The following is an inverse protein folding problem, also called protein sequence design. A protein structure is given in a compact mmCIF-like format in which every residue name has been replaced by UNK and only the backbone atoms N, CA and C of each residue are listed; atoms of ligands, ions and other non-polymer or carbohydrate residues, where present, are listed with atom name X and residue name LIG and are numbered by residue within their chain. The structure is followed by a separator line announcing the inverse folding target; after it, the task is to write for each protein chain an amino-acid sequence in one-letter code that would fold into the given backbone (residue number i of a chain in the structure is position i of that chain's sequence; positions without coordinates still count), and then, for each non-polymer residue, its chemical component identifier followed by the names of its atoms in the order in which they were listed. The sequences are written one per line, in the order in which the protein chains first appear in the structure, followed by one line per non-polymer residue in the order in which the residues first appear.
data_IF_733605338973
#
_entry.id   IF_733605338973
#
_cell.length_a   1.000
_cell.length_b   1.000
_cell.length_c   1.000
_cell.angle_alpha   90.00
_cell.angle_beta   90.00
_cell.angle_gamma   90.00
#
_symmetry.space_group_name_H-M   'P 1'
#
loop_
_entity.id
_entity.type
_entity.pdbx_description
1 polymer ?
#
# COMPACT_ATOMS: atom_id res chain seq x y z
N UNK A 1 -15.23 1.67 -4.30
CA UNK A 1 -15.58 2.92 -4.15
C UNK A 1 -15.37 4.19 -4.96
N UNK A 2 -16.38 5.07 -5.63
CA UNK A 2 -16.17 6.18 -6.75
C UNK A 2 -15.84 7.47 -5.78
N UNK A 3 -15.05 8.20 -6.29
CA UNK A 3 -14.54 9.61 -5.55
C UNK A 3 -14.45 11.17 -6.60
N UNK A 4 -15.06 12.26 -6.09
CA UNK A 4 -15.05 12.89 -6.73
C UNK A 4 -14.81 14.33 -5.91
N UNK A 5 -14.88 15.23 -6.31
CA UNK A 5 -14.07 16.50 -5.73
C UNK A 5 -15.53 17.65 -6.64
N UNK A 6 -16.11 18.63 -5.74
CA UNK A 6 -17.26 19.73 -6.10
C UNK A 6 -17.15 20.84 -5.06
N UNK A 7 -17.50 22.04 -5.80
CA UNK A 7 -17.16 23.03 -4.91
C UNK A 7 -18.85 24.21 -4.44
N UNK A 8 -19.03 24.27 -3.36
CA UNK A 8 -20.47 25.35 -2.96
C UNK A 8 -20.36 25.52 -1.24
N UNK A 9 -21.83 25.46 -1.16
CA UNK A 9 -21.79 25.84 0.66
C UNK A 9 -22.43 24.66 1.20
N UNK A 10 -21.76 24.26 2.36
CA UNK A 10 -21.90 23.09 3.17
C UNK A 10 -23.66 23.03 3.54
N UNK A 11 -24.07 24.01 3.62
CA UNK A 11 -25.47 24.16 4.46
C UNK A 11 -26.61 23.57 3.52
N UNK A 12 -26.18 24.03 2.45
CA UNK A 12 -27.44 23.78 1.20
C UNK A 12 -27.23 21.90 0.56
N UNK A 13 -26.29 21.79 1.05
CA UNK A 13 -25.84 20.19 0.64
C UNK A 13 -26.75 19.04 1.43
N UNK A 14 -27.80 18.73 -0.08
CA UNK A 14 -28.48 17.02 0.10
C UNK A 14 -27.29 16.01 -0.23
N UNK A 15 -27.02 15.07 1.01
CA UNK A 15 -25.96 13.99 0.96
C UNK A 15 -26.59 12.83 2.38
N UNK A 16 -26.04 11.92 1.91
CA UNK A 16 -26.58 11.07 3.12
C UNK A 16 -25.98 11.03 4.10
N UNK A 17 -24.69 11.36 4.49
CA UNK A 17 -23.72 11.99 5.30
C UNK A 17 -22.70 13.12 4.99
N UNK A 18 -22.68 14.69 5.88
CA UNK A 18 -21.73 15.20 6.00
C UNK A 18 -20.86 15.35 6.56
N UNK A 19 -19.50 15.30 6.55
CA UNK A 19 -18.40 15.34 7.37
C UNK A 19 -17.87 16.62 8.04
N UNK A 20 -17.28 17.13 8.80
CA UNK A 20 -17.23 18.43 9.53
C UNK A 20 -16.15 17.94 10.64
N UNK A 21 -15.46 19.02 10.60
CA UNK A 21 -13.98 18.98 11.66
C UNK A 21 -14.77 20.21 12.50
N UNK A 22 -14.19 19.62 13.96
CA UNK A 22 -13.97 20.69 14.88
C UNK A 22 -12.79 20.62 15.80
N UNK A 23 -12.02 21.84 16.44
CA UNK A 23 -10.56 21.16 17.46
C UNK A 23 -11.04 21.13 18.94
N UNK A 24 -10.45 20.97 19.40
CA UNK A 24 -10.24 21.28 21.23
C UNK A 24 -10.81 22.68 21.24
N UNK A 25 -11.35 23.07 23.04
CA UNK A 25 -12.17 24.13 23.05
C UNK A 25 -13.25 24.33 22.03
N UNK A 26 -14.02 23.69 21.60
CA UNK A 26 -15.10 23.27 20.59
C UNK A 26 -14.86 24.89 19.75
N UNK A 27 -13.67 24.92 19.06
CA UNK A 27 -13.22 26.07 18.47
C UNK A 27 -13.85 25.13 16.47
N UNK A 28 -14.54 25.80 15.92
CA UNK A 28 -15.51 25.10 14.56
C UNK A 28 -14.72 25.27 13.32
N UNK A 29 -14.42 24.33 12.73
CA UNK A 29 -13.77 24.57 11.20
C UNK A 29 -14.61 25.67 10.76
N UNK A 30 -14.28 26.22 9.37
CA UNK A 30 -15.14 27.13 8.70
C UNK A 30 -16.79 26.26 7.80
N UNK A 31 -16.69 25.09 7.22
CA UNK A 31 -17.71 24.44 7.13
C UNK A 31 -18.07 23.90 8.16
N UNK A 32 -18.11 23.76 9.70
CA UNK A 32 -18.84 23.57 10.72
C UNK A 32 -19.24 25.05 10.81
N UNK A 33 -18.73 25.83 11.16
CA UNK A 33 -19.23 27.42 11.63
C UNK A 33 -20.23 27.63 10.48
N UNK A 34 -20.75 27.15 9.37
CA UNK A 34 -22.06 27.81 8.44
C UNK A 34 -22.97 26.70 8.80
N UNK A 35 -22.84 25.31 9.02
CA UNK A 35 -23.78 24.63 9.63
C UNK A 35 -24.66 24.54 11.18
N UNK A 36 -23.15 24.84 11.80
CA UNK A 36 -23.78 25.55 12.76
C UNK A 36 -24.96 26.76 13.21
N UNK A 37 -24.91 27.93 12.17
CA UNK A 37 -25.58 29.22 11.86
C UNK A 37 -26.92 28.18 11.47
N UNK A 38 -26.69 27.62 10.11
CA UNK A 38 -27.95 27.31 9.20
C UNK A 38 -29.18 26.06 10.33
N UNK A 39 -27.91 25.51 11.40
CA UNK A 39 -29.00 24.49 12.04
C UNK A 39 -29.31 25.36 13.55
N UNK A 40 -29.11 26.48 13.61
CA UNK A 40 -29.96 27.23 14.96
C UNK A 40 -28.94 27.02 15.86
N UNK A 41 -27.54 26.80 15.88
CA UNK A 41 -26.78 25.92 17.19
C UNK A 41 -26.87 24.90 17.40
N UNK A 42 -27.07 23.97 16.67
CA UNK A 42 -27.03 22.70 17.02
C UNK A 42 -25.30 21.97 17.25
N UNK A 43 -24.66 22.19 16.80
CA UNK A 43 -23.15 21.76 16.84
C UNK A 43 -23.01 22.55 18.19
N UNK A 44 -22.98 23.37 18.57
CA UNK A 44 -22.62 24.22 19.64
C UNK A 44 -23.06 23.67 20.89
N UNK A 45 -24.41 23.44 20.25
CA UNK A 45 -25.07 22.70 22.04
C UNK A 45 -24.55 21.49 22.20
N UNK A 46 -24.15 20.15 21.25
CA UNK A 46 -23.22 19.07 21.26
C UNK A 46 -22.65 18.92 22.10
N UNK A 47 -21.75 20.24 21.44
CA UNK A 47 -20.18 20.75 22.37
C UNK A 47 -20.78 21.00 23.42
N UNK A 48 -21.35 21.82 23.50
CA UNK A 48 -21.96 22.03 25.03
C UNK A 48 -22.27 21.26 25.95
N UNK A 49 -23.00 19.98 26.19
CA UNK A 49 -22.68 18.72 26.53
C UNK A 49 -21.75 18.43 27.08
N UNK A 50 -20.82 18.54 26.69
CA UNK A 50 -19.35 18.43 27.31
C UNK A 50 -18.40 16.91 26.71
N UNK A 51 -19.62 16.01 26.32
CA UNK A 51 -19.27 14.61 25.69
C UNK A 51 -18.15 14.61 24.87
N UNK A 52 -17.92 16.16 23.78
CA UNK A 52 -17.12 16.15 22.62
C UNK A 52 -15.24 17.29 23.06
N UNK A 53 -14.59 16.46 23.01
CA UNK A 53 -13.18 17.51 23.65
C UNK A 53 -12.44 17.69 22.37
N UNK A 54 -12.84 17.60 21.55
CA UNK A 54 -12.24 17.57 19.70
C UNK A 54 -11.01 16.65 19.79
N UNK A 55 -10.69 15.44 20.65
CA UNK A 55 -9.36 15.20 20.52
C UNK A 55 -9.61 14.21 19.60
N UNK A 56 -8.27 14.35 19.06
CA UNK A 56 -7.94 13.71 17.30
C UNK A 56 -8.86 12.45 17.10
N UNK A 57 -9.58 12.67 15.70
CA UNK A 57 -10.21 11.26 15.41
C UNK A 57 -11.45 10.73 16.44
N UNK A 58 -11.74 11.69 17.25
CA UNK A 58 -13.41 11.60 18.10
C UNK A 58 -14.33 11.96 17.42
N UNK A 59 -15.39 11.01 17.34
CA UNK A 59 -16.56 11.16 16.28
C UNK A 59 -17.76 11.23 17.02
N UNK A 60 -18.37 12.11 15.92
CA UNK A 60 -19.83 11.67 17.04
C UNK A 60 -21.06 12.02 15.70
N UNK A 61 -22.24 11.66 16.05
CA UNK A 61 -23.06 11.52 14.69
C UNK A 61 -24.43 12.12 15.07
N UNK A 62 -25.15 13.17 14.33
CA UNK A 62 -26.03 13.67 14.45
C UNK A 62 -27.04 13.16 13.74
N UNK A 63 -28.37 12.79 13.87
CA UNK A 63 -28.89 12.41 12.56
C UNK A 63 -30.16 13.14 12.23
N UNK A 64 -30.48 13.43 11.07
CA UNK A 64 -31.39 14.44 10.80
C UNK A 64 -31.27 15.90 11.63
N UNK A 65 -30.11 16.20 11.23
CA UNK A 65 -29.37 17.72 11.73
C UNK A 65 -31.06 18.64 11.55
N UNK A 66 -32.00 19.04 12.17
CA UNK A 66 -32.50 20.16 11.80
C UNK A 66 -32.04 20.98 11.17
N UNK A 67 -32.87 21.99 10.69
CA UNK A 67 -32.11 22.70 9.64
C UNK A 67 -31.07 22.92 8.52
N UNK A 68 -30.89 21.38 8.29
CA UNK A 68 -30.09 20.86 7.53
C UNK A 68 -30.34 20.30 6.55
N UNK A 69 -29.88 20.12 4.91
CA UNK A 69 -30.25 19.30 4.22
C UNK A 69 -29.57 17.90 3.88
N UNK A 70 -29.04 17.76 5.01
CA UNK A 70 -27.79 16.52 4.92
C UNK A 70 -28.78 15.27 6.06
N UNK A 71 -28.92 14.11 5.74
CA UNK A 71 -29.24 12.79 6.76
C UNK A 71 -28.64 12.55 7.78
N UNK A 72 -27.35 13.02 7.86
CA UNK A 72 -26.34 12.80 8.95
C UNK A 72 -25.43 13.77 8.61
N UNK A 73 -25.41 14.01 10.00
CA UNK A 73 -23.81 15.10 10.17
C UNK A 73 -23.09 14.60 11.54
N UNK A 74 -21.74 13.83 10.63
CA UNK A 74 -20.80 13.14 11.25
C UNK A 74 -19.30 14.56 11.76
N UNK A 75 -19.80 14.65 13.14
CA UNK A 75 -18.22 15.35 13.71
C UNK A 75 -17.54 14.98 13.57
N UNK A 76 -16.19 15.50 13.58
CA UNK A 76 -14.18 14.87 13.97
C UNK A 76 -13.98 15.84 14.75
N UNK A 77 -13.38 15.36 15.67
CA UNK A 77 -12.04 16.31 16.42
C UNK A 77 -10.68 16.10 15.70
N UNK A 78 -10.47 17.46 15.37
CA UNK A 78 -9.53 17.93 14.91
C UNK A 78 -8.10 17.85 15.62
N UNK A 79 -8.01 17.59 17.27
CA UNK A 79 -6.85 18.16 17.77
C UNK A 79 -6.81 19.57 17.88
N UNK A 80 -5.80 20.24 18.48
CA UNK A 80 -5.58 21.60 18.66
C UNK A 80 -4.75 22.03 16.88
N UNK A 81 -4.85 23.22 16.96
CA UNK A 81 -5.21 23.64 15.43
C UNK A 81 -3.57 23.69 14.93
N UNK A 82 -2.54 24.09 15.97
CA UNK A 82 -0.83 24.31 15.90
C UNK A 82 -0.20 22.96 15.55
N UNK A 83 -1.00 21.99 16.43
CA UNK A 83 -0.57 20.79 16.29
C UNK A 83 -0.59 19.96 15.09
N UNK A 84 -1.02 20.55 14.06
CA UNK A 84 -1.63 20.04 12.85
C UNK A 84 -0.19 19.54 11.70
N UNK A 85 -0.20 18.49 11.66
CA UNK A 85 0.76 17.82 11.10
C UNK A 85 0.47 16.15 9.68
N UNK A 86 1.76 15.70 8.99
CA UNK A 86 0.95 14.32 8.38
C UNK A 86 0.45 13.78 9.05
N UNK A 87 0.46 13.54 10.60
CA UNK A 87 0.10 12.23 10.88
C UNK A 87 -0.94 12.50 12.36
N UNK A 88 -1.53 13.94 12.34
CA UNK A 88 -2.68 14.14 13.21
C UNK A 88 -4.08 14.46 11.65
N UNK A 89 -3.51 14.92 10.90
CA UNK A 89 -4.13 14.57 9.53
C UNK A 89 -4.99 13.20 9.12
N UNK A 90 -3.78 11.99 9.15
CA UNK A 90 -3.87 10.94 8.61
C UNK A 90 -5.07 10.78 10.14
N UNK A 91 -4.54 10.35 11.52
CA UNK A 91 -5.51 10.69 12.52
C UNK A 91 -7.17 10.99 12.23
N UNK A 92 -7.17 12.12 11.74
CA UNK A 92 -8.36 12.94 11.59
C UNK A 92 -9.17 12.01 10.32
N UNK A 93 -8.84 11.38 9.35
CA UNK A 93 -9.19 10.88 8.21
C UNK A 93 -9.63 9.43 8.72
N UNK A 94 -8.62 8.89 9.48
CA UNK A 94 -8.75 7.61 10.03
C UNK A 94 -10.00 7.69 10.97
N UNK A 95 -10.13 8.57 11.72
CA UNK A 95 -11.74 8.69 12.58
C UNK A 95 -12.67 9.06 11.74
N UNK A 96 -12.85 9.63 10.81
CA UNK A 96 -13.75 9.83 10.05
C UNK A 96 -14.58 8.81 9.21
N UNK A 97 -13.29 7.87 9.06
CA UNK A 97 -13.68 6.54 8.01
C UNK A 97 -14.22 5.27 9.22
N UNK A 98 -13.60 5.69 10.32
CA UNK A 98 -14.29 5.27 11.51
C UNK A 98 -15.50 5.18 12.10
N UNK A 99 -15.85 6.86 12.40
CA UNK A 99 -17.42 7.02 11.98
C UNK A 99 -18.44 6.43 11.29
N UNK A 100 -17.97 6.53 9.91
CA UNK A 100 -18.89 6.49 8.63
C UNK A 100 -18.95 5.11 8.60
N UNK A 101 -18.02 3.83 8.98
CA UNK A 101 -17.89 2.48 8.99
C UNK A 101 -19.25 2.07 9.78
N UNK A 102 -19.32 2.44 11.12
CA UNK A 102 -20.37 2.44 11.98
C UNK A 102 -22.01 2.90 11.50
N UNK A 103 -21.69 3.53 10.05
CA UNK A 103 -23.31 4.26 9.64
C UNK A 103 -24.06 3.02 8.54
N UNK A 104 -25.02 3.02 7.91
CA UNK A 104 -25.17 2.87 6.65
C UNK A 104 -25.39 4.00 5.32
N UNK A 105 -24.26 5.09 5.63
CA UNK A 105 -25.07 5.92 4.26
C UNK A 105 -23.62 5.30 3.35
N UNK A 106 -24.32 5.66 2.36
CA UNK A 106 -24.08 5.03 1.06
C UNK A 106 -23.12 5.83 0.50
N UNK A 107 -22.80 7.35 0.46
CA UNK A 107 -22.35 8.57 0.43
C UNK A 107 -21.59 9.21 1.79
N UNK A 108 -21.07 9.97 1.22
CA UNK A 108 -20.64 11.05 2.28
C UNK A 108 -19.78 11.66 1.45
N UNK A 109 -20.05 13.37 1.98
CA UNK A 109 -19.27 14.78 1.78
C UNK A 109 -17.98 14.94 2.73
N UNK A 110 -17.01 15.33 2.64
CA UNK A 110 -15.99 15.68 3.72
C UNK A 110 -16.09 17.12 3.02
N UNK A 111 -15.93 17.89 4.24
CA UNK A 111 -15.26 19.05 4.37
C UNK A 111 -13.73 19.45 4.71
N UNK A 112 -13.45 18.32 5.33
CA UNK A 112 -12.10 18.34 6.62
C UNK A 112 -11.13 18.43 5.79
N UNK A 113 -11.01 18.68 4.15
CA UNK A 113 -9.83 19.48 3.37
C UNK A 113 -9.34 20.59 3.35
N UNK A 114 -10.33 21.96 4.21
CA UNK A 114 -10.39 22.67 4.66
C UNK A 114 -8.90 23.13 5.64
N UNK A 115 -9.06 21.96 6.48
CA UNK A 115 -7.50 22.14 7.23
C UNK A 115 -6.08 22.12 7.24
N UNK A 116 -5.64 23.61 7.43
CA UNK A 116 -4.21 23.37 7.07
C UNK A 116 -3.29 22.71 7.77
N UNK A 117 -2.74 22.08 6.97
CA UNK A 117 -1.19 20.95 7.09
C UNK A 117 -0.65 21.41 6.83
N UNK A 118 0.94 21.48 7.07
CA UNK A 118 1.99 22.67 7.12
C UNK A 118 2.60 21.85 5.95
N UNK A 119 2.85 22.31 5.08
CA UNK A 119 3.91 22.10 3.45
C UNK A 119 3.13 20.97 2.94
N UNK A 120 1.55 21.35 2.97
CA UNK A 120 0.99 20.19 2.19
C UNK A 120 -0.04 20.91 1.60
N UNK A 121 -0.38 20.58 0.04
CA UNK A 121 -1.24 21.10 -0.12
C UNK A 121 -2.77 20.64 -0.62
N UNK A 122 -3.41 20.88 -1.26
CA UNK A 122 -5.29 20.08 -1.43
C UNK A 122 -4.69 19.03 -1.83
N UNK A 123 -4.51 18.53 -2.82
CA UNK A 123 -4.20 17.17 -3.54
C UNK A 123 -3.85 16.17 -2.98
N UNK A 124 -2.59 16.69 -1.89
CA UNK A 124 -1.74 15.61 -0.91
C UNK A 124 -2.94 15.17 -0.06
N UNK A 125 -3.79 16.15 0.60
CA UNK A 125 -4.77 15.49 1.77
C UNK A 125 -6.02 14.88 0.92
N UNK A 126 -5.95 15.50 -0.38
CA UNK A 126 -7.33 14.77 -0.67
C UNK A 126 -6.75 13.25 -0.94
N UNK A 127 -5.54 12.93 -1.70
CA UNK A 127 -4.87 11.50 -1.70
C UNK A 127 -4.98 10.34 -0.17
N UNK A 128 -4.45 11.42 0.60
CA UNK A 128 -4.46 10.57 2.07
C UNK A 128 -5.47 10.65 2.00
N UNK A 129 -6.81 11.02 2.40
CA UNK A 129 -8.08 10.67 2.67
C UNK A 129 -8.65 9.79 1.90
N UNK A 130 -8.22 9.92 0.61
CA UNK A 130 -9.05 8.62 -0.12
C UNK A 130 -7.91 7.00 0.05
N UNK A 131 -6.51 7.32 0.05
CA UNK A 131 -5.73 6.30 0.55
C UNK A 131 -6.43 5.28 2.33
N UNK A 132 -6.34 6.30 2.96
CA UNK A 132 -7.04 5.63 4.36
C UNK A 132 -8.44 5.64 4.03
N UNK A 133 -9.65 6.02 3.33
CA UNK A 133 -10.51 5.28 2.96
C UNK A 133 -10.62 3.97 2.24
N UNK A 134 -9.40 4.08 1.29
CA UNK A 134 -9.49 2.92 0.72
C UNK A 134 -9.02 1.52 1.59
N UNK A 135 -7.76 1.83 2.34
CA UNK A 135 -7.30 0.65 3.60
C UNK A 135 -8.58 0.37 4.27
N UNK A 136 -9.32 1.30 4.74
CA UNK A 136 -10.35 1.27 6.13
C UNK A 136 -11.59 0.26 5.31
N UNK A 137 -11.70 0.91 3.90
CA UNK A 137 -13.10 -0.58 3.48
C UNK A 137 -12.25 -1.63 3.18
N UNK A 138 -11.57 -1.99 3.42
CA UNK A 138 -10.46 -3.12 3.04
C UNK A 138 -11.34 -4.05 3.61
N UNK A 139 -11.87 -5.63 3.19
CA UNK A 139 -12.05 -6.82 3.92
C UNK A 139 -11.98 -7.92 3.15
N UNK A 140 -11.36 -8.57 3.81
CA UNK A 140 -10.79 -9.71 2.87
C UNK A 140 -11.80 -11.52 3.75
N UNK A 141 -12.79 -11.67 2.69
CA UNK A 141 -13.46 -12.73 2.70
C UNK A 141 -13.58 -13.99 1.85
N UNK A 142 -12.43 -13.23 1.25
CA UNK A 142 -12.74 -14.16 -0.51
C UNK A 142 -12.55 -15.90 0.51
N UNK A 143 -11.87 -16.32 1.29
CA UNK A 143 -11.70 -17.40 1.92
C UNK A 143 -12.90 -17.70 3.33
N UNK A 144 -13.50 -17.15 3.18
CA UNK A 144 -14.78 -17.94 4.23
C UNK A 144 -15.53 -18.56 3.39
N UNK A 145 -16.67 -19.79 4.02
CA UNK A 145 -17.56 -20.01 3.21
C UNK A 145 -18.90 -19.25 3.93
N UNK A 146 -18.88 -18.42 4.50
CA UNK A 146 -20.24 -17.88 5.31
C UNK A 146 -20.00 -16.28 5.00
N UNK A 147 -20.47 -15.65 4.19
CA UNK A 147 -20.25 -14.19 3.71
C UNK A 147 -21.46 -13.26 4.29
N UNK A 148 -21.15 -12.42 5.18
CA UNK A 148 -22.28 -11.52 5.49
C UNK A 148 -22.36 -9.71 4.97
N UNK A 149 -22.88 -9.96 4.04
CA UNK A 149 -22.95 -8.77 3.27
C UNK A 149 -23.21 -7.29 4.07
N UNK A 150 -24.34 -7.67 5.33
CA UNK A 150 -24.47 -6.74 6.25
C UNK A 150 -23.25 -6.53 7.30
N UNK A 151 -22.21 -6.88 7.05
CA UNK A 151 -21.37 -6.39 8.12
C UNK A 151 -20.17 -5.66 7.17
N UNK A 152 -20.40 -5.86 5.46
CA UNK A 152 -19.10 -4.61 4.88
C UNK A 152 -19.86 -3.05 5.06
N UNK A 153 -19.10 -2.32 5.03
CA UNK A 153 -19.36 -0.92 4.84
C UNK A 153 -20.44 -0.62 3.74
N UNK A 154 -21.53 0.15 4.22
CA UNK A 154 -22.22 0.55 2.98
C UNK A 154 -21.82 1.72 2.18
N UNK A 155 -20.67 2.35 2.29
CA UNK A 155 -20.03 3.47 2.07
C UNK A 155 -19.57 3.48 0.16
N UNK A 156 -20.28 3.75 -0.57
CA UNK A 156 -19.94 3.54 -2.26
C UNK A 156 -19.12 4.80 -2.50
N UNK A 157 -19.71 5.88 -2.41
CA UNK A 157 -19.43 6.98 -3.08
C UNK A 157 -18.84 7.92 -2.06
N UNK A 158 -17.32 8.55 -1.88
CA UNK A 158 -16.84 10.11 -1.54
C UNK A 158 -17.06 11.00 -2.08
N UNK A 159 -16.73 12.21 -1.78
CA UNK A 159 -16.88 13.39 -2.57
C UNK A 159 -16.44 14.31 -1.09
N UNK A 160 -15.33 15.00 -1.67
CA UNK A 160 -14.40 16.39 -1.37
C UNK A 160 -15.28 17.78 -1.86
N UNK A 161 -15.82 18.45 -0.61
CA UNK A 161 -16.78 19.92 -0.81
C UNK A 161 -15.62 20.79 -0.72
N UNK A 162 -15.00 21.33 -1.94
CA UNK A 162 -13.91 22.31 -1.47
C UNK A 162 -14.45 23.81 -2.27
N UNK A 163 -13.53 24.88 -1.25
CA UNK A 163 -14.01 26.26 -1.86
C UNK A 163 -14.71 27.16 -3.15
N UNK A 164 -13.70 26.70 -4.19
CA UNK A 164 -14.21 26.87 -5.25
C UNK A 164 -13.94 26.20 -6.24
N UNK A 165 -14.28 26.91 -7.37
CA UNK A 165 -14.26 25.93 -8.68
C UNK A 165 -12.88 25.80 -9.37
N UNK A 166 -11.84 26.05 -9.08
CA UNK A 166 -10.45 26.47 -9.14
C UNK A 166 -9.69 24.94 -8.41
N UNK A 167 -10.36 25.03 -7.12
CA UNK A 167 -9.97 23.30 -6.14
C UNK A 167 -10.19 22.52 -6.77
N UNK A 168 -11.25 22.03 -7.24
CA UNK A 168 -11.66 20.96 -7.55
C UNK A 168 -11.15 20.04 -8.53
N UNK A 169 -9.94 20.46 -9.86
CA UNK A 169 -9.08 20.20 -10.52
C UNK A 169 -8.31 19.22 -9.57
N UNK A 170 -7.66 20.40 -8.64
CA UNK A 170 -6.05 19.68 -7.65
C UNK A 170 -7.09 18.66 -7.00
N UNK A 171 -8.12 19.01 -6.12
CA UNK A 171 -8.50 18.33 -5.37
C UNK A 171 -9.14 16.82 -5.91
N UNK A 172 -9.90 16.76 -7.48
CA UNK A 172 -10.29 15.32 -8.43
C UNK A 172 -8.15 14.85 -8.53
N UNK A 173 -7.34 15.75 -8.61
CA UNK A 173 -5.86 14.92 -9.12
C UNK A 173 -5.71 14.09 -8.15
N UNK A 174 -5.97 14.58 -6.73
CA UNK A 174 -5.38 13.92 -5.38
C UNK A 174 -6.02 12.57 -5.39
N UNK A 175 -7.85 12.53 -5.66
CA UNK A 175 -8.60 11.64 -5.37
C UNK A 175 -8.14 10.19 -6.22
N UNK A 176 -8.03 11.07 -7.69
CA UNK A 176 -7.11 10.51 -8.67
C UNK A 176 -5.79 9.10 -8.16
N UNK A 177 -4.96 10.08 -7.72
CA UNK A 177 -3.53 9.30 -7.36
C UNK A 177 -4.03 8.34 -5.94
N UNK A 178 -4.71 9.04 -4.75
CA UNK A 178 -4.87 7.97 -3.58
C UNK A 178 -5.77 7.00 -4.13
N UNK A 179 -6.94 6.96 -5.08
CA UNK A 179 -7.71 5.73 -5.63
C UNK A 179 -6.83 4.39 -6.49
N UNK A 180 -5.62 5.09 -6.99
CA UNK A 180 -5.02 4.21 -7.69
C UNK A 180 -3.64 3.54 -7.10
N UNK A 181 -3.37 4.49 -5.68
CA UNK A 181 -2.26 3.54 -4.85
C UNK A 181 -3.29 2.98 -3.68
N UNK A 182 -4.32 3.12 -3.27
CA UNK A 182 -5.75 2.02 -2.70
C UNK A 182 -5.63 1.16 -3.09
N UNK A 183 -6.09 0.89 -4.43
CA UNK A 183 -6.20 -0.28 -5.57
C UNK A 183 -5.08 -1.36 -5.36
N UNK A 184 -3.83 -0.58 -5.62
CA UNK A 184 -2.56 -0.97 -6.12
C UNK A 184 -2.17 -1.89 -4.51
N UNK A 185 -2.55 -0.70 -2.92
CA UNK A 185 -2.17 -1.84 -2.36
C UNK A 185 -3.15 -2.49 -1.28
N UNK A 186 -4.84 -2.75 -1.75
CA UNK A 186 -5.79 -3.69 -1.89
C UNK A 186 -5.52 -5.03 -2.45
N UNK A 187 -4.79 -5.07 -3.60
CA UNK A 187 -3.67 -6.05 -4.66
C UNK A 187 -3.40 -6.82 -3.84
N UNK A 188 -2.28 -6.19 -3.34
CA UNK A 188 -0.81 -6.36 -2.64
C UNK A 188 -0.98 -7.38 -1.06
N UNK A 189 -2.39 -6.88 -0.31
CA UNK A 189 -2.64 -7.08 0.72
C UNK A 189 -3.61 -8.19 0.66
N UNK A 190 -4.15 -8.43 -0.42
CA UNK A 190 -5.29 -9.69 -0.90
C UNK A 190 -3.82 -10.59 -1.10
N UNK A 191 -3.27 -10.46 -1.98
CA UNK A 191 -2.09 -11.69 -2.38
C UNK A 191 -1.67 -12.32 -1.13
N UNK A 192 -0.93 -11.07 -0.07
CA UNK A 192 -0.44 -11.65 1.15
C UNK A 192 -1.21 -12.69 2.23
N UNK A 193 -3.00 -11.99 1.94
CA UNK A 193 -3.36 -12.46 2.93
C UNK A 193 -3.85 -13.65 2.44
N UNK A 194 -3.70 -14.18 1.20
CA UNK A 194 -4.23 -16.08 0.46
C UNK A 194 -3.27 -16.55 1.36
N UNK A 195 -4.14 -17.67 1.79
CA UNK A 195 -2.99 -19.05 2.24
C UNK A 195 -2.23 -19.20 0.93
N UNK A 196 -0.71 -20.00 1.39
CA UNK A 196 0.20 -20.68 0.61
C UNK A 196 -0.71 -21.56 -0.40
N UNK A 197 -1.61 -22.37 0.25
CA UNK A 197 -2.22 -23.13 -0.83
C UNK A 197 -2.91 -22.97 -2.07
N UNK A 198 -3.29 -21.79 -1.88
CA UNK A 198 -3.80 -20.59 -3.23
C UNK A 198 -2.85 -20.51 -4.01
N UNK A 199 -1.82 -18.76 -3.08
CA UNK A 199 -0.88 -17.75 -3.41
C UNK A 199 -0.06 -18.75 -3.35
N UNK A 200 0.17 -19.50 -4.89
CA UNK A 200 1.23 -19.89 -5.16
C UNK A 200 2.21 -19.23 -6.16
N UNK A 201 3.31 -19.86 -6.83
CA UNK A 201 4.18 -19.18 -7.79
C UNK A 201 3.40 -18.88 -9.19
N UNK A 202 2.63 -19.70 -9.24
CA UNK A 202 1.89 -20.18 -10.73
C UNK A 202 0.46 -18.84 -10.47
N UNK A 203 -0.23 -18.91 -9.29
CA UNK A 203 -0.93 -17.89 -8.73
C UNK A 203 -0.52 -16.58 -9.00
N UNK A 204 0.44 -16.08 -8.38
CA UNK A 204 0.94 -14.59 -8.72
C UNK A 204 1.48 -14.33 -9.84
N UNK A 205 1.39 -15.63 -11.06
CA UNK A 205 2.01 -15.06 -12.08
C UNK A 205 0.45 -15.06 -13.04
N UNK A 206 -0.35 -15.21 -12.44
CA UNK A 206 -1.40 -15.24 -13.33
C UNK A 206 -2.41 -13.99 -13.20
N UNK A 207 -2.25 -13.69 -11.62
CA UNK A 207 -2.51 -12.31 -11.35
C UNK A 207 -1.63 -11.12 -12.28
N UNK A 208 -0.65 -11.00 -11.82
CA UNK A 208 0.00 -10.69 -12.74
C UNK A 208 -0.48 -10.40 -14.55
N UNK A 209 -0.28 -11.49 -14.62
CA UNK A 209 -1.00 -11.09 -16.17
C UNK A 209 -2.42 -10.49 -16.32
N UNK A 210 -3.32 -10.94 -15.06
CA UNK A 210 -4.61 -10.24 -14.95
C UNK A 210 -4.71 -8.91 -15.19
N UNK A 211 -3.69 -8.15 -14.34
CA UNK A 211 -3.36 -6.38 -14.45
C UNK A 211 -2.41 -6.35 -15.61
N UNK A 212 -1.69 -6.71 -16.48
CA UNK A 212 -1.44 -7.18 -17.66
C UNK A 212 -2.93 -6.32 -18.78
N UNK A 213 -3.91 -8.12 -18.08
CA UNK A 213 -4.97 -7.73 -19.48
C UNK A 213 -5.77 -6.04 -19.66
N UNK A 214 -5.47 -5.81 -18.29
CA UNK A 214 -6.11 -4.87 -17.42
C UNK A 214 -5.91 -3.64 -18.30
N UNK A 215 -4.44 -3.50 -18.62
CA UNK A 215 -4.33 -2.36 -19.07
C UNK A 215 -2.90 -2.92 -20.01
N UNK A 216 -3.43 -1.82 -21.09
CA UNK A 216 -2.46 -2.15 -22.50
C UNK A 216 -1.11 -1.92 -22.26
N UNK A 217 -0.53 -1.00 -21.84
CA UNK A 217 0.50 -0.47 -21.47
C UNK A 217 1.39 -1.33 -20.58
N UNK A 218 1.08 -2.21 -20.06
CA UNK A 218 1.67 -3.30 -19.50
C UNK A 218 1.37 -4.37 -19.87
N UNK A 219 3.06 -4.64 -20.46
CA UNK A 219 3.25 -6.48 -21.02
C UNK A 219 4.25 -6.95 -20.32
N UNK A 220 3.36 -8.71 -19.78
CA UNK A 220 3.83 -9.54 -18.86
C UNK A 220 4.36 -10.44 -19.33
N UNK A 221 5.81 -11.22 -18.98
CA UNK A 221 6.48 -12.40 -19.57
C UNK A 221 6.38 -13.05 -18.34
N UNK A 222 5.98 -14.23 -18.26
CA UNK A 222 6.37 -15.21 -17.08
C UNK A 222 7.27 -16.27 -17.81
N UNK A 223 8.69 -16.36 -17.23
CA UNK A 223 9.45 -17.40 -17.22
C UNK A 223 9.47 -18.59 -16.15
N UNK A 224 9.54 -20.11 -17.01
CA UNK A 224 9.56 -21.16 -16.66
C UNK A 224 10.35 -21.50 -15.85
N UNK A 225 10.96 -22.30 -15.41
CA UNK A 225 11.62 -22.90 -14.82
C UNK A 225 12.85 -23.99 -15.76
N UNK A 226 12.35 -24.32 -16.78
CA UNK A 226 13.40 -24.68 -18.25
C UNK A 226 13.75 -23.03 -18.86
N UNK A 227 13.48 -22.14 -18.28
CA UNK A 227 13.59 -20.53 -19.08
C UNK A 227 14.85 -20.46 -18.24
N UNK A 228 14.58 -20.53 -16.84
CA UNK A 228 15.53 -20.02 -15.64
C UNK A 228 16.66 -21.08 -16.33
N UNK A 229 16.45 -22.25 -16.10
CA UNK A 229 17.69 -23.75 -16.66
C UNK A 229 18.76 -22.74 -17.58
N UNK A 230 17.75 -22.67 -18.92
CA UNK A 230 18.72 -21.87 -20.33
C UNK A 230 19.69 -20.88 -19.91
N UNK A 231 19.15 -19.63 -18.56
CA UNK A 231 19.85 -18.63 -18.09
C UNK A 231 20.73 -18.99 -16.86
N UNK A 232 20.86 -20.07 -16.52
CA UNK A 232 21.49 -20.46 -15.84
C UNK A 232 21.54 -19.95 -14.26
N UNK A 233 20.38 -19.65 -13.77
CA UNK A 233 20.05 -19.46 -12.85
C UNK A 233 19.86 -20.46 -11.07
N UNK A 234 21.27 -20.77 -11.34
CA UNK A 234 21.53 -22.09 -9.91
C UNK A 234 21.11 -21.22 -9.10
N UNK A 235 20.90 -20.49 -8.47
CA UNK A 235 20.70 -19.66 -6.89
C UNK A 235 19.18 -20.19 -6.79
N UNK A 236 18.52 -19.35 -7.40
CA UNK A 236 16.64 -19.30 -7.25
C UNK A 236 16.72 -20.56 -7.47
N UNK A 237 17.09 -21.51 -8.84
CA UNK A 237 16.57 -22.80 -8.96
C UNK A 237 16.97 -23.90 -7.91
N UNK A 238 17.57 -23.71 -7.03
CA UNK A 238 17.83 -24.50 -5.62
C UNK A 238 17.38 -24.30 -4.75
N UNK A 239 17.00 -23.18 -3.99
CA UNK A 239 15.65 -22.56 -3.35
C UNK A 239 14.40 -23.69 -4.06
N UNK A 240 13.76 -24.04 -5.39
CA UNK A 240 12.75 -23.84 -5.60
C UNK A 240 12.59 -25.59 -5.47
N UNK A 241 13.94 -26.52 -5.46
CA UNK A 241 13.78 -27.87 -6.02
C UNK A 241 12.80 -28.28 -4.50
N UNK A 242 12.90 -28.11 -3.42
CA UNK A 242 12.02 -28.54 -2.15
C UNK A 242 10.24 -28.73 -2.36
N UNK A 243 10.28 -27.66 -4.06
CA UNK A 243 8.43 -27.31 -3.89
C UNK A 243 8.13 -28.35 -5.06
N UNK A 244 7.00 -28.78 -5.09
CA UNK A 244 5.85 -29.17 -6.54
C UNK A 244 5.46 -28.10 -7.41
N UNK A 245 5.36 -26.57 -6.38
CA UNK A 245 5.02 -25.86 -7.19
C UNK A 245 6.35 -25.60 -8.17
N UNK A 246 5.78 -25.07 -9.58
CA UNK A 246 7.29 -24.76 -10.00
C UNK A 246 7.61 -23.30 -9.91
N UNK A 247 8.94 -23.25 -9.68
CA UNK A 247 9.11 -21.67 -10.05
C UNK A 247 9.06 -20.86 -10.88
N UNK A 248 8.88 -19.59 -11.22
CA UNK A 248 7.76 -18.35 -11.64
C UNK A 248 9.05 -17.39 -11.52
N UNK A 249 10.00 -16.86 -12.75
CA UNK A 249 10.42 -15.46 -12.62
C UNK A 249 9.28 -14.44 -13.38
N UNK A 250 8.30 -13.34 -13.00
CA UNK A 250 7.59 -12.94 -13.24
C UNK A 250 7.90 -11.42 -13.79
N UNK A 251 7.60 -11.65 -15.18
CA UNK A 251 8.28 -9.69 -15.53
C UNK A 251 6.94 -8.69 -15.89
N UNK A 252 6.83 -7.60 -15.60
CA UNK A 252 6.10 -7.09 -16.13
C UNK A 252 6.45 -5.82 -16.27
N UNK A 253 6.35 -5.31 -17.83
CA UNK A 253 6.85 -3.95 -18.24
C UNK A 253 5.93 -2.87 -18.52
N UNK A 254 5.81 -2.16 -18.16
CA UNK A 254 4.87 -0.72 -17.86
C UNK A 254 5.73 0.36 -18.92
N UNK A 255 5.31 0.73 -20.37
CA UNK A 255 5.88 1.62 -21.20
C UNK A 255 4.73 2.92 -21.54
N UNK A 256 4.96 3.85 -20.12
CA UNK A 256 4.53 5.12 -20.19
C UNK A 256 5.21 6.29 -20.37
N UNK A 257 7.08 6.08 -21.05
CA UNK A 257 7.66 6.90 -21.86
C UNK A 257 7.93 6.46 -23.11
N UNK A 258 8.87 7.49 -23.44
CA UNK A 258 9.32 6.91 -25.13
C UNK A 258 10.32 5.70 -24.92
N UNK A 259 10.67 4.97 -25.90
CA UNK A 259 11.65 4.06 -25.86
C UNK A 259 13.26 3.77 -25.52
N UNK A 260 13.43 5.42 -25.61
CA UNK A 260 14.88 5.44 -25.51
C UNK A 260 15.16 5.64 -23.97
N UNK A 261 13.93 5.71 -23.12
CA UNK A 261 14.10 6.26 -21.79
C UNK A 261 14.09 5.01 -20.80
N UNK A 262 15.19 5.13 -20.16
CA UNK A 262 15.69 4.12 -19.53
C UNK A 262 14.34 4.06 -18.52
N UNK A 263 14.35 2.49 -17.98
CA UNK A 263 13.22 2.23 -17.08
C UNK A 263 13.97 2.24 -15.76
N UNK A 264 12.81 2.65 -14.64
CA UNK A 264 12.71 1.75 -13.27
C UNK A 264 12.80 0.86 -13.12
N UNK A 265 13.59 -0.16 -12.33
CA UNK A 265 13.51 -1.46 -12.00
C UNK A 265 13.34 -1.92 -10.80
N UNK A 266 11.84 -2.32 -9.97
CA UNK A 266 11.20 -2.95 -9.00
C UNK A 266 11.72 -4.11 -8.58
N UNK A 267 12.35 -4.75 -8.23
CA UNK A 267 12.30 -6.65 -7.63
C UNK A 267 11.63 -6.50 -6.41
N UNK A 268 11.16 -7.88 -6.60
CA UNK A 268 10.08 -7.85 -5.27
C UNK A 268 10.34 -9.50 -4.88
N UNK A 269 10.79 -9.90 -3.89
CA UNK A 269 10.86 -11.16 -3.04
C UNK A 269 9.74 -11.81 -3.28
N UNK A 270 9.22 -13.03 -3.88
CA UNK A 270 7.78 -13.98 -4.19
C UNK A 270 7.86 -14.93 -3.39
N UNK A 271 8.22 -15.14 -2.14
CA UNK A 271 8.45 -16.81 -1.85
C UNK A 271 7.20 -16.79 -1.28
N UNK A 272 6.07 -17.87 -1.95
CA UNK A 272 4.47 -17.69 -1.38
C UNK A 272 4.59 -18.73 -0.41
N UNK A 273 5.52 -19.48 0.21
CA UNK A 273 5.33 -19.74 1.87
C UNK A 273 7.05 -20.14 1.59
N UNK A 274 7.54 -19.82 3.13
CA UNK A 274 8.85 -20.14 3.48
C UNK A 274 8.68 -21.19 4.94
N UNK A 275 9.07 -22.16 4.99
CA UNK A 275 9.21 -23.58 5.80
C UNK A 275 10.85 -23.27 6.25
N UNK A 276 11.47 -22.42 5.54
CA UNK A 276 12.78 -22.40 5.56
C UNK A 276 13.72 -23.78 4.84
N UNK A 277 13.13 -24.43 4.42
CA UNK A 277 13.88 -25.46 3.69
C UNK A 277 14.04 -26.75 4.96
N UNK A 278 15.34 -26.94 4.65
CA UNK A 278 15.75 -27.92 5.48
C UNK A 278 16.20 -27.71 7.00
N UNK A 279 17.15 -26.17 6.97
CA UNK A 279 17.10 -24.94 8.09
C UNK A 279 15.51 -25.04 8.40
N UNK A 280 14.56 -25.74 9.17
CA UNK A 280 13.26 -25.82 9.00
C UNK A 280 13.28 -24.55 10.49
N UNK A 281 12.18 -23.49 10.12
CA UNK A 281 11.62 -22.69 11.03
C UNK A 281 11.08 -23.11 12.08
N UNK A 282 11.16 -22.76 13.37
CA UNK A 282 10.16 -23.30 14.87
C UNK A 282 8.63 -23.44 13.98
N UNK A 283 7.82 -24.18 14.45
CA UNK A 283 6.26 -24.46 14.49
C UNK A 283 5.42 -22.81 14.40
N UNK A 284 5.82 -22.03 15.96
CA UNK A 284 5.19 -21.06 16.00
C UNK A 284 5.57 -19.44 15.35
N UNK A 285 4.20 -18.90 14.50
CA UNK A 285 4.21 -18.15 13.77
C UNK A 285 4.50 -18.39 12.38
N UNK A 286 4.56 -19.80 12.06
CA UNK A 286 5.38 -20.34 10.53
C UNK A 286 3.79 -19.89 9.51
N UNK A 287 2.76 -20.09 10.00
CA UNK A 287 1.57 -19.43 9.11
C UNK A 287 1.55 -17.95 8.67
N UNK A 288 2.36 -17.25 9.07
CA UNK A 288 2.94 -15.95 8.86
C UNK A 288 3.91 -15.77 7.79
N UNK A 289 4.60 -17.13 7.66
CA UNK A 289 5.21 -17.33 6.11
C UNK A 289 4.52 -17.31 4.94
N UNK A 290 3.70 -17.30 4.91
CA UNK A 290 2.74 -16.74 3.41
C UNK A 290 2.61 -15.36 2.74
N UNK A 291 3.24 -14.52 4.19
CA UNK A 291 3.70 -13.03 3.74
C UNK A 291 5.19 -12.88 3.31
N UNK A 292 5.39 -13.37 3.03
CA UNK A 292 7.02 -13.74 2.19
C UNK A 292 7.00 -13.02 1.13
N UNK A 293 5.92 -13.19 0.42
CA UNK A 293 6.10 -13.04 -1.08
C UNK A 293 5.63 -11.44 -0.97
N UNK A 294 5.47 -11.05 0.00
CA UNK A 294 4.59 -9.07 0.20
C UNK A 294 6.00 -8.08 -0.75
N UNK A 295 6.91 -8.89 -0.82
CA UNK A 295 7.75 -7.65 -1.91
C UNK A 295 7.41 -7.82 -2.97
N UNK A 296 6.83 -8.74 -3.51
CA UNK A 296 6.33 -9.14 -5.00
C UNK A 296 5.37 -8.76 -5.20
N UNK A 297 4.48 -8.51 -3.87
CA UNK A 297 3.10 -8.42 -4.08
C UNK A 297 2.85 -6.77 -3.95
N UNK A 298 4.34 -6.30 -3.38
CA UNK A 298 3.58 -4.55 -3.68
C UNK A 298 4.29 -4.08 -4.68
N UNK A 299 5.38 -5.02 -5.54
CA UNK A 299 5.69 -4.59 -7.05
C UNK A 299 4.68 -4.88 -8.12
N UNK A 300 3.50 -5.70 -8.08
CA UNK A 300 2.39 -6.07 -8.50
C UNK A 300 1.23 -4.56 -8.41
N UNK A 301 1.35 -4.71 -7.13
CA UNK A 301 0.43 -3.08 -6.76
C UNK A 301 0.75 -1.84 -6.58
N UNK A 302 2.03 -1.77 -7.17
CA UNK A 302 2.81 -0.81 -7.75
C UNK A 302 2.54 -0.68 -9.20
N UNK A 303 2.96 -1.61 -10.19
CA UNK A 303 2.41 -1.68 -11.08
C UNK A 303 1.18 -1.49 -11.71
N UNK A 304 0.70 -1.76 -10.99
CA UNK A 304 -0.91 -1.11 -11.19
C UNK A 304 -1.04 0.15 -11.01
N UNK A 305 -1.18 0.25 -9.79
CA UNK A 305 -1.28 1.74 -9.35
C UNK A 305 -0.51 3.22 -10.20
N UNK A 306 0.62 3.03 -10.83
CA UNK A 306 1.47 3.41 -12.06
C UNK A 306 0.44 3.18 -13.28
N UNK A 307 -0.04 2.16 -13.64
CA UNK A 307 -0.83 1.84 -15.06
C UNK A 307 -2.46 2.72 -14.99
N UNK A 308 -2.89 2.89 -13.75
CA UNK A 308 -4.20 3.22 -13.51
C UNK A 308 -4.09 4.81 -13.69
N UNK A 309 -2.83 5.01 -13.29
CA UNK A 309 -2.27 6.89 -13.17
C UNK A 309 -1.75 7.41 -14.44
N UNK A 310 -1.42 5.86 -15.06
CA UNK A 310 -0.98 6.43 -16.66
C UNK A 310 0.33 7.34 -16.57
N UNK A 311 1.26 6.89 -15.32
CA UNK A 311 2.33 8.07 -15.18
C UNK A 311 3.21 7.79 -16.36
N UNK A 312 3.93 8.54 -16.99
CA UNK A 312 4.98 9.08 -17.83
C UNK A 312 6.38 8.66 -17.67
N UNK A 313 6.86 7.55 -17.55
CA UNK A 313 7.72 6.74 -16.82
C UNK A 313 7.79 5.26 -17.41
N UNK A 314 9.07 4.98 -17.85
CA UNK A 314 9.13 3.52 -18.00
C UNK A 314 9.53 2.76 -16.51
N UNK A 315 8.94 1.76 -16.44
CA UNK A 315 9.10 0.59 -14.96
C UNK A 315 8.79 -0.82 -15.46
N UNK A 316 9.77 -1.47 -14.53
CA UNK A 316 9.81 -2.83 -15.01
C UNK A 316 9.99 -3.59 -13.53
N UNK A 317 8.70 -4.44 -13.19
CA UNK A 317 8.90 -5.54 -12.25
C UNK A 317 9.18 -6.46 -12.46
N UNK A 318 9.98 -6.88 -11.58
CA UNK A 318 10.80 -8.28 -11.76
C UNK A 318 10.08 -9.26 -10.38
N UNK A 319 9.36 -10.38 -10.54
CA UNK A 319 9.22 -10.65 -9.22
C UNK A 319 9.96 -12.49 -9.74
N UNK A 320 10.94 -12.52 -8.73
CA UNK A 320 11.43 -13.86 -8.66
C UNK A 320 10.71 -14.98 -7.82
N UNK A 321 9.57 -15.71 -7.98
CA UNK A 321 8.51 -16.83 -7.13
C UNK A 321 9.08 -17.51 -7.15
N UNK A 322 8.67 -18.47 -5.83
CA UNK A 322 8.65 -19.85 -5.56
C UNK A 322 8.64 -20.16 -4.30
N UNK A 323 8.53 -21.72 -3.83
CA UNK A 323 8.36 -21.67 -2.27
C UNK A 323 9.63 -22.15 -1.86
N UNK A 324 9.48 -22.31 -0.40
CA UNK A 324 10.83 -22.91 -0.02
C UNK A 324 10.58 -24.02 1.04
N UNK A 325 9.99 -25.50 0.46
CA UNK A 325 10.07 -27.02 1.58
C UNK A 325 11.18 -27.51 1.49
N UNK A 326 10.97 -28.04 2.71
CA UNK A 326 12.06 -29.44 3.03
C UNK A 326 11.29 -30.50 2.58
N UNK A 327 11.84 -31.16 1.28
CA UNK A 327 11.89 -32.49 0.20
C UNK A 327 12.71 -33.22 0.45
N UNK A 328 13.12 -34.79 0.03
CA UNK A 328 14.10 -35.06 -0.39
C UNK A 328 15.15 -34.49 -1.75
N UNK A 329 14.83 -33.46 -2.14
CA UNK A 329 14.93 -32.88 -3.43
C UNK A 329 15.76 -31.70 -3.01
N UNK A 330 15.02 -31.31 -1.50
CA UNK A 330 15.68 -29.88 -1.73
C UNK A 330 17.43 -29.69 -1.51
N UNK A 331 17.51 -28.41 -1.94
CA UNK A 331 18.62 -28.05 -1.49
C UNK A 331 19.14 -27.76 0.16
N UNK A 332 20.40 -28.22 0.65
CA UNK A 332 20.72 -28.35 2.06
C UNK A 332 22.15 -27.42 2.08
N UNK A 333 22.38 -27.29 3.54
CA UNK A 333 23.44 -26.72 4.41
C UNK A 333 24.58 -27.18 3.91
N UNK A 334 25.05 -26.36 3.08
CA UNK A 334 26.87 -26.65 2.30
C UNK A 334 26.70 -27.01 1.26
N UNK A 335 25.33 -27.21 0.53
CA UNK A 335 25.13 -27.05 -1.05
C UNK A 335 25.97 -25.49 -1.70
N UNK A 336 26.82 -25.94 -2.91
CA UNK A 336 27.51 -24.73 -3.58
C UNK A 336 26.70 -24.86 -4.63
N UNK A 337 26.36 -23.59 -5.27
CA UNK A 337 25.39 -23.32 -5.91
C UNK A 337 25.87 -22.26 -7.25
N UNK A 338 25.99 -22.43 -8.79
CA UNK A 338 26.24 -20.86 -9.35
C UNK A 338 25.19 -20.02 -9.62
N UNK A 339 25.54 -18.99 -9.27
CA UNK A 339 24.16 -17.93 -10.14
C UNK A 339 24.20 -17.24 -11.34
N UNK A 340 23.19 -17.03 -11.94
CA UNK A 340 23.35 -16.47 -12.93
C UNK A 340 24.31 -14.88 -13.49
N UNK A 341 24.92 -14.42 -12.42
CA UNK A 341 26.31 -13.61 -12.21
C UNK A 341 27.59 -14.72 -12.84
N UNK A 342 27.33 -15.79 -12.55
CA UNK A 342 28.91 -16.68 -12.65
C UNK A 342 29.49 -16.88 -11.29
N UNK A 343 28.96 -16.06 -10.28
CA UNK A 343 29.48 -16.41 -9.09
C UNK A 343 28.76 -17.78 -8.19
N UNK A 344 29.58 -18.05 -7.23
CA UNK A 344 29.27 -19.30 -6.73
C UNK A 344 28.99 -19.24 -5.21
N UNK A 345 27.38 -19.59 -4.58
CA UNK A 345 27.30 -19.33 -3.05
C UNK A 345 27.31 -20.45 -2.38
N UNK A 346 28.00 -20.53 -1.32
CA UNK A 346 27.86 -21.31 -0.34
C UNK A 346 26.34 -21.55 0.74
N UNK A 347 25.59 -22.34 0.79
CA UNK A 347 24.59 -21.94 0.74
C UNK A 347 24.47 -22.48 2.78
N UNK A 348 24.92 -21.73 3.61
CA UNK A 348 25.12 -22.18 4.86
C UNK A 348 23.50 -22.36 5.65
N UNK A 349 22.86 -21.52 5.25
CA UNK A 349 21.28 -21.89 5.65
C UNK A 349 20.42 -21.61 4.79
N UNK A 350 19.19 -22.45 4.59
CA UNK A 350 18.41 -22.68 3.37
C UNK A 350 16.77 -21.70 4.04
N UNK A 351 17.02 -21.33 5.09
CA UNK A 351 16.23 -20.28 5.29
C UNK A 351 16.65 -18.17 5.21
N UNK A 352 17.81 -18.59 4.00
CA UNK A 352 18.30 -17.60 3.84
C UNK A 352 18.06 -17.41 2.33
N UNK A 353 16.60 -17.98 2.13
CA UNK A 353 16.45 -18.43 0.79
C UNK A 353 16.08 -16.97 -0.35
N UNK A 354 15.52 -16.02 0.20
CA UNK A 354 14.93 -15.05 -0.13
C UNK A 354 16.32 -13.79 -0.69
N UNK A 355 17.88 -13.50 -0.15
CA UNK A 355 18.65 -13.44 -1.29
C UNK A 355 19.13 -14.24 -2.54
N UNK A 356 19.09 -15.39 -2.08
CA UNK A 356 19.28 -16.46 -3.43
C UNK A 356 18.58 -16.29 -4.44
N UNK A 357 17.41 -16.06 -4.62
CA UNK A 357 15.94 -15.78 -5.50
C UNK A 357 16.46 -14.02 -6.22
N UNK A 358 16.65 -13.38 -5.05
CA UNK A 358 17.03 -11.77 -5.58
C UNK A 358 18.31 -11.68 -6.29
N UNK A 359 19.71 -12.35 -5.96
CA UNK A 359 20.37 -12.06 -7.03
C UNK A 359 20.52 -12.84 -7.92
N UNK A 360 19.63 -13.87 -8.71
CA UNK A 360 19.72 -14.54 -10.06
C UNK A 360 18.61 -13.05 -10.77
N UNK A 361 17.66 -12.66 -9.64
CA UNK A 361 16.57 -11.93 -10.41
C UNK A 361 17.41 -10.23 -10.79
N UNK A 362 18.38 -9.92 -9.69
CA UNK A 362 18.97 -8.64 -9.51
C UNK A 362 19.89 -8.59 -10.79
N UNK A 363 20.27 -9.60 -11.09
CA UNK A 363 21.42 -9.93 -12.50
C UNK A 363 20.52 -10.38 -14.22
N UNK A 364 19.52 -10.92 -13.88
CA UNK A 364 18.58 -10.68 -14.82
C UNK A 364 18.03 -9.26 -15.62
N UNK A 365 17.67 -8.33 -14.08
CA UNK A 365 17.50 -7.32 -14.65
C UNK A 365 18.63 -6.30 -15.07
N UNK A 366 19.38 -6.59 -15.03
CA UNK A 366 20.33 -5.28 -16.28
C UNK A 366 20.45 -5.73 -17.77
N UNK A 367 20.01 -6.69 -18.50
CA UNK A 367 18.66 -6.80 -19.69
C UNK A 367 18.24 -5.51 -20.03
N UNK A 368 17.36 -4.81 -18.48
CA UNK A 368 16.58 -3.28 -19.17
C UNK A 368 17.32 -2.65 -19.52
N UNK A 369 19.14 -2.42 -19.22
CA UNK A 369 19.74 -1.11 -19.54
C UNK A 369 19.21 -0.07 -17.77
N UNK A 370 18.57 -0.43 -16.93
CA UNK A 370 18.23 0.30 -15.72
C UNK A 370 18.94 1.88 -15.51
N UNK A 371 18.12 2.92 -15.53
CA UNK A 371 18.65 3.76 -14.37
C UNK A 371 18.64 3.41 -13.20
N UNK A 372 17.71 2.85 -12.58
CA UNK A 372 17.70 2.65 -10.69
C UNK A 372 16.96 1.54 -11.15
N UNK A 373 17.39 0.39 -9.90
CA UNK A 373 17.48 -0.79 -9.48
C UNK A 373 16.86 -0.86 -8.11
N UNK A 374 15.90 -1.01 -7.65
CA UNK A 374 15.09 -1.07 -6.62
C UNK A 374 14.77 -2.30 -5.66
N UNK A 375 15.03 -3.33 -4.92
CA UNK A 375 14.49 -4.24 -4.63
C UNK A 375 13.61 -4.22 -3.52
N UNK A 376 12.57 -5.11 -2.77
CA UNK A 376 11.80 -5.10 -1.76
C UNK A 376 10.91 -6.31 -1.53
N UNK A 377 11.93 -6.88 -0.60
CA UNK A 377 11.55 -8.01 0.41
C UNK A 377 11.08 -8.08 1.40
N UNK A 378 10.52 -9.13 2.08
CA UNK A 378 10.53 -9.55 3.89
C UNK A 378 11.68 -10.26 4.20
N UNK A 379 13.14 -9.87 3.98
CA UNK A 379 13.94 -10.34 3.85
C UNK A 379 15.03 -11.15 5.73
N UNK A 380 14.58 -10.27 6.15
CA UNK A 380 15.59 -10.54 7.72
C UNK A 380 14.09 -10.61 8.96
N UNK A 381 14.85 -11.11 9.63
CA UNK A 381 13.79 -10.95 11.05
C UNK A 381 14.46 -9.79 12.21
N UNK A 382 15.82 -9.58 11.36
CA UNK A 382 17.09 -8.81 12.21
C UNK A 382 16.23 -7.59 12.19
N UNK A 383 15.74 -6.97 10.75
CA UNK A 383 15.19 -5.73 10.54
C UNK A 383 14.44 -5.10 11.48
N UNK A 384 12.99 -6.60 12.09
CA UNK A 384 12.14 -6.22 12.78
C UNK A 384 12.26 -6.24 14.19
N UNK A 385 13.57 -6.50 14.61
CA UNK A 385 14.55 -6.23 15.51
C UNK A 385 15.44 -4.95 15.90
N UNK A 386 15.84 -4.31 14.69
CA UNK A 386 16.01 -3.06 14.83
C UNK A 386 15.23 -1.87 14.84
N UNK A 387 13.99 -2.33 13.67
CA UNK A 387 13.33 -0.91 12.92
C UNK A 387 11.82 -1.27 13.66
N UNK A 388 11.62 -2.84 14.51
CA UNK A 388 10.28 -2.77 14.91
C UNK A 388 9.58 -2.84 13.29
N UNK A 389 7.87 -2.15 13.76
CA UNK A 389 6.63 -2.61 12.56
C UNK A 389 6.28 -1.34 12.06
N UNK A 390 7.25 -0.21 12.33
CA UNK A 390 6.72 1.60 12.22
C UNK A 390 8.03 2.04 10.57
N UNK A 391 8.70 1.45 10.57
CA UNK A 391 9.57 1.61 9.11
C UNK A 391 10.12 0.72 8.91
N UNK A 392 10.27 0.33 7.58
CA UNK A 392 10.90 -0.44 6.48
C UNK A 392 12.78 0.02 6.72
N UNK A 393 13.74 -0.90 6.57
CA UNK A 393 15.26 -1.06 6.61
C UNK A 393 15.17 -0.69 4.94
N UNK A 394 16.13 0.70 4.86
CA UNK A 394 16.61 0.93 3.84
C UNK A 394 18.05 0.80 3.63
N UNK A 395 18.64 -0.16 2.67
CA UNK A 395 20.06 0.53 2.38
C UNK A 395 20.76 0.35 0.65
N UNK A 396 21.50 1.13 0.51
CA UNK A 396 21.71 1.49 -0.85
C UNK A 396 23.35 1.49 -1.20
N UNK A 397 23.45 1.49 -2.51
CA UNK A 397 24.89 1.90 -2.74
C UNK A 397 24.79 3.17 -3.47
N UNK A 398 23.73 4.36 -3.37
CA UNK A 398 23.77 5.34 -4.33
C UNK A 398 23.30 6.23 -3.33
N UNK A 399 23.54 7.09 -2.70
CA UNK A 399 23.46 7.95 -1.61
C UNK A 399 22.11 8.71 -1.88
N UNK A 400 21.78 9.44 -3.39
CA UNK A 400 20.91 10.45 -3.82
C UNK A 400 19.75 9.72 -4.40
N UNK A 401 19.23 8.40 -4.44
CA UNK A 401 18.53 7.54 -4.56
C UNK A 401 18.15 6.91 -3.22
N UNK A 402 19.24 6.72 -2.20
CA UNK A 402 18.40 6.51 -1.01
C UNK A 402 17.41 7.89 0.33
N UNK A 403 17.88 9.12 -0.21
CA UNK A 403 17.42 10.48 -0.15
C UNK A 403 16.25 10.60 -0.38
N UNK A 404 15.90 10.24 -2.04
CA UNK A 404 15.04 10.40 -2.47
C UNK A 404 13.83 9.33 -2.00
N UNK A 405 13.99 8.17 -1.96
CA UNK A 405 13.08 7.01 -1.29
C UNK A 405 12.67 7.21 0.26
N UNK A 406 13.80 8.09 1.24
CA UNK A 406 13.38 8.76 2.27
C UNK A 406 12.56 9.43 2.41
N UNK A 407 12.65 10.48 1.44
CA UNK A 407 11.65 11.63 1.02
C UNK A 407 10.39 11.39 0.55
N UNK A 408 10.87 10.18 -0.57
CA UNK A 408 9.31 9.59 -0.47
C UNK A 408 8.22 8.62 0.31
N UNK A 409 9.41 8.34 1.39
CA UNK A 409 8.32 7.79 2.24
C UNK A 409 7.87 8.35 3.52
N UNK A 410 8.69 9.53 3.86
CA UNK A 410 7.92 10.97 4.64
C UNK A 410 6.77 11.59 3.89
N UNK A 411 6.90 11.46 2.54
CA UNK A 411 5.52 11.92 1.87
C UNK A 411 4.67 11.15 1.36
N UNK A 412 5.05 9.95 1.48
CA UNK A 412 3.29 8.95 1.38
C UNK A 412 3.36 8.70 3.08
N UNK A 413 3.60 8.65 4.20
CA UNK A 413 3.71 8.27 5.83
C UNK A 413 4.12 6.65 5.70
N UNK A 414 4.79 6.06 4.74
CA UNK A 414 5.34 5.00 4.50
C UNK A 414 7.05 4.75 4.35
N UNK A 415 7.31 5.36 5.81
CA UNK A 415 8.67 5.84 6.38
C UNK A 415 9.41 4.06 6.30
N UNK A 416 10.68 4.92 5.43
CA UNK A 416 12.31 3.94 5.81
C UNK A 416 13.16 4.59 6.27
N UNK A 417 14.42 3.78 6.92
CA UNK A 417 15.38 4.61 7.91
C UNK A 417 16.70 3.05 6.80
N UNK A 418 17.52 4.49 6.95
CA UNK A 418 18.80 3.85 6.09
C UNK A 418 19.28 3.00 7.04
N UNK A 419 20.17 1.90 6.92
CA UNK A 419 21.28 0.91 7.62
C UNK A 419 22.46 1.08 7.19
N UNK A 420 23.52 1.12 7.43
CA UNK A 420 24.78 1.21 6.70
C UNK A 420 25.13 -0.31 5.99
N UNK A 421 25.82 -0.43 4.84
CA UNK A 421 26.49 -1.06 4.14
C UNK A 421 28.04 -0.97 4.10
N UNK A 422 28.66 -1.06 5.34
CA UNK A 422 29.79 -0.34 5.74
C UNK A 422 31.19 -2.00 5.60
N UNK A 423 32.29 -1.89 4.92
CA UNK A 423 32.84 -2.49 4.57
C UNK A 423 33.28 -3.77 5.45
N UNK A 424 33.48 -4.10 6.27
CA UNK A 424 33.76 -4.60 7.45
C UNK A 424 32.26 -5.26 8.08
N UNK A 425 31.24 -5.54 7.27
CA UNK A 425 29.96 -6.42 7.38
C UNK A 425 30.45 -7.90 6.02
N UNK A 426 31.27 -7.29 5.00
CA UNK A 426 31.57 -8.41 3.91
C UNK A 426 32.24 -9.67 4.59
N UNK A 427 33.42 -9.33 5.03
CA UNK A 427 34.41 -9.97 6.11
C UNK A 427 33.73 -11.46 6.50
#
# INVERSE_FOLDING_TARGET
MQSSAKSGSPERLRTPCLVVGFHENGVLTPSAQALNRASGGAIKRVLGSGDLKGRLGQTFLIHQPAGLACERLLLVGCGKQEEMSDATWRKICQGAMAGLKGTRAKEATFTLTELKVKGRDLAWKARLLREVAGHALYIFDETKSEKRPDDKPALARLTLLVENAAEVRLANRGLAEGTAIAAGVALAKTLGNLPGNICTPSYLADQAKAVGRQHRAVKVSVLTERDMQKLKMGSLLSVAKGSRQPPRLIVMEYKGAGAKVKPVVLVGKGLTFDAGGISLKPPADMDQMKYDMCGGASVIGTLKAIAELKLPINVVGVVPSSENLPDGNANKPGDIVTSMSGQTIEILNTDAEGRLILCDALTYSKRFNPEVVIDIATLTGACVIALGKHASGLLGNDQDLVDDLLAAGQTSGDRAWQLPLWDEYND
#
